data_IF_506674153458
#
_entry.id   IF_506674153458
#
_cell.length_a   1.000
_cell.length_b   1.000
_cell.length_c   1.000
_cell.angle_alpha   90.00
_cell.angle_beta   90.00
_cell.angle_gamma   90.00
#
_symmetry.space_group_name_H-M   'P 1'
#
loop_
_entity.id
_entity.type
_entity.pdbx_description
1 polymer ?
#
# COMPACT_ATOMS: atom_id res chain seq x y z
N UNK A 1 6.45 -28.83 2.73
CA UNK A 1 6.91 -29.90 3.72
C UNK A 1 7.21 -31.39 3.02
N UNK A 2 7.99 -31.70 2.71
CA UNK A 2 7.91 -32.68 1.88
C UNK A 2 8.42 -34.14 2.90
N UNK A 3 7.37 -34.95 2.37
CA UNK A 3 7.08 -36.29 3.36
C UNK A 3 8.09 -37.03 2.23
N UNK A 4 9.33 -37.36 2.61
CA UNK A 4 10.39 -38.57 2.32
C UNK A 4 9.44 -39.71 3.48
N UNK A 5 9.40 -41.33 3.08
CA UNK A 5 8.99 -41.89 3.15
C UNK A 5 10.03 -42.60 3.90
N UNK A 6 11.09 -43.05 4.63
CA UNK A 6 12.14 -43.82 5.10
C UNK A 6 11.09 -44.96 5.77
N UNK A 7 12.42 -46.15 5.06
CA UNK A 7 11.87 -47.50 5.53
C UNK A 7 13.29 -48.32 5.98
N UNK A 8 12.81 -48.40 7.35
CA UNK A 8 14.31 -48.59 8.17
C UNK A 8 14.82 -50.43 7.57
N UNK A 9 14.24 -51.18 7.03
CA UNK A 9 14.77 -52.41 6.59
C UNK A 9 14.85 -52.79 4.85
N UNK A 10 15.09 -51.66 4.51
CA UNK A 10 15.75 -52.39 3.30
C UNK A 10 16.48 -51.22 2.43
N UNK A 11 17.76 -52.08 2.12
CA UNK A 11 18.92 -51.73 1.48
C UNK A 11 18.89 -51.22 -0.19
N UNK A 12 17.54 -50.67 -0.58
CA UNK A 12 17.52 -50.12 -1.47
C UNK A 12 17.22 -48.24 -1.99
N UNK A 13 18.13 -48.42 -3.17
CA UNK A 13 18.14 -46.73 -3.32
C UNK A 13 16.57 -45.62 -3.27
N UNK A 14 17.01 -44.47 -2.78
CA UNK A 14 16.05 -43.45 -3.02
C UNK A 14 15.43 -43.94 -4.09
N UNK A 15 13.52 -44.13 -4.25
CA UNK A 15 12.96 -44.08 -5.66
C UNK A 15 12.22 -43.37 -5.45
N UNK A 16 11.59 -42.26 -6.34
CA UNK A 16 10.17 -41.46 -6.36
C UNK A 16 8.82 -42.41 -5.93
N UNK A 17 8.21 -41.69 -5.07
CA UNK A 17 7.01 -43.00 -4.34
C UNK A 17 6.20 -43.38 -5.70
N UNK A 18 6.33 -44.42 -5.39
CA UNK A 18 5.15 -45.27 -6.89
C UNK A 18 3.94 -44.96 -6.03
N UNK A 19 2.46 -44.91 -6.97
CA UNK A 19 1.19 -44.46 -7.16
C UNK A 19 0.70 -44.40 -5.91
N UNK A 20 0.28 -43.08 -5.27
CA UNK A 20 0.06 -42.98 -3.87
C UNK A 20 -1.43 -43.35 -3.79
N UNK A 21 -2.00 -44.85 -4.23
CA UNK A 21 -3.09 -45.33 -3.69
C UNK A 21 -3.59 -46.17 -2.37
N UNK A 22 -1.75 -46.55 -2.11
CA UNK A 22 -2.13 -47.79 -1.11
C UNK A 22 -2.65 -47.38 0.53
N UNK A 23 -1.66 -46.52 0.64
CA UNK A 23 -1.44 -46.26 1.77
C UNK A 23 -2.74 -44.96 2.21
N UNK A 24 -3.63 -44.19 1.42
CA UNK A 24 -4.33 -43.61 1.38
C UNK A 24 -5.83 -44.12 1.40
N UNK A 25 -5.59 -45.40 0.50
CA UNK A 25 -7.04 -46.68 0.88
C UNK A 25 -6.74 -47.48 2.23
N UNK A 26 -5.27 -47.55 2.91
CA UNK A 26 -5.04 -48.42 4.58
C UNK A 26 -6.21 -47.40 5.29
N UNK A 27 -5.27 -45.97 5.05
CA UNK A 27 -6.51 -44.81 6.21
C UNK A 27 -7.40 -45.13 6.60
N UNK A 28 -8.33 -45.01 4.80
CA UNK A 28 -9.80 -45.00 4.86
C UNK A 28 -10.30 -46.32 5.17
N UNK A 29 -9.78 -47.17 4.99
CA UNK A 29 -10.54 -48.69 5.60
C UNK A 29 -10.28 -48.42 7.62
N UNK A 30 -8.97 -48.26 8.20
CA UNK A 30 -9.24 -48.28 9.05
C UNK A 30 -9.72 -46.98 10.02
N UNK A 31 -10.11 -46.67 9.21
CA UNK A 31 -11.22 -45.26 9.93
C UNK A 31 -12.66 -45.23 9.64
N UNK A 32 -12.79 -45.89 8.97
CA UNK A 32 -14.42 -46.15 8.69
C UNK A 32 -14.24 -45.08 7.36
N UNK A 33 -13.91 -44.41 7.04
CA UNK A 33 -14.50 -42.87 6.51
C UNK A 33 -15.23 -43.11 4.82
N UNK A 34 -16.51 -42.83 5.40
CA UNK A 34 -17.61 -43.26 4.33
C UNK A 34 -18.12 -41.75 3.51
N UNK A 35 -18.25 -41.37 2.42
CA UNK A 35 -18.98 -40.24 1.84
C UNK A 35 -20.67 -39.96 2.36
N UNK A 36 -21.22 -38.99 1.91
CA UNK A 36 -22.34 -38.30 2.31
C UNK A 36 -23.64 -39.59 1.46
N UNK A 37 -23.24 -40.21 0.93
CA UNK A 37 -23.90 -41.45 0.33
C UNK A 37 -23.55 -42.68 0.56
N UNK A 38 -23.27 -42.92 2.04
CA UNK A 38 -22.36 -44.22 2.61
C UNK A 38 -21.38 -44.99 1.48
N UNK A 39 -20.95 -44.74 0.95
CA UNK A 39 -19.54 -44.80 -0.14
C UNK A 39 -18.38 -44.72 0.26
N UNK A 40 -17.49 -45.35 -0.07
CA UNK A 40 -16.26 -45.26 0.33
C UNK A 40 -15.21 -43.84 0.17
N UNK A 41 -15.20 -43.20 1.11
CA UNK A 41 -15.15 -41.78 0.93
C UNK A 41 -13.30 -41.63 0.04
N UNK A 42 -13.23 -40.81 -1.38
CA UNK A 42 -12.03 -40.79 -2.18
C UNK A 42 -11.25 -39.46 -1.28
N UNK A 43 -9.93 -40.07 -0.56
CA UNK A 43 -8.97 -38.88 -0.47
C UNK A 43 -8.19 -38.58 -1.88
N UNK A 44 -8.55 -36.87 -2.19
CA UNK A 44 -7.73 -36.42 -2.69
C UNK A 44 -6.63 -35.47 -1.79
N UNK A 45 -5.21 -35.80 -2.21
CA UNK A 45 -4.35 -35.33 -1.44
C UNK A 45 -4.16 -33.21 -1.74
N UNK A 46 -4.65 -33.17 -3.21
CA UNK A 46 -4.60 -32.16 -3.13
C UNK A 46 -5.66 -30.67 -3.09
N UNK A 47 -6.63 -31.96 -2.20
CA UNK A 47 -7.84 -31.11 -1.96
C UNK A 47 -7.88 -30.71 -0.70
N UNK A 48 -7.63 -31.53 -0.20
CA UNK A 48 -6.67 -31.57 1.68
C UNK A 48 -5.82 -30.76 1.80
N UNK A 49 -5.05 -30.36 0.67
CA UNK A 49 -3.93 -29.62 0.69
C UNK A 49 -4.42 -28.21 0.44
N UNK A 50 -5.68 -28.00 -0.08
CA UNK A 50 -6.39 -26.71 -0.95
C UNK A 50 -7.20 -26.44 0.58
N UNK A 51 -8.00 -27.28 1.21
CA UNK A 51 -9.39 -27.29 2.48
C UNK A 51 -7.78 -26.39 3.44
N UNK A 52 -7.03 -27.13 3.74
CA UNK A 52 -5.42 -26.86 4.96
C UNK A 52 -5.25 -25.42 4.99
N UNK A 53 -5.03 -25.01 3.45
CA UNK A 53 -4.96 -23.31 3.06
C UNK A 53 -5.81 -22.43 3.21
N UNK A 54 -7.20 -22.86 2.52
CA UNK A 54 -8.32 -21.93 3.44
C UNK A 54 -8.60 -21.95 4.49
N UNK A 55 -8.72 -22.62 5.48
CA UNK A 55 -8.42 -22.90 6.48
C UNK A 55 -7.21 -21.96 7.30
N UNK A 56 -6.31 -21.85 6.98
CA UNK A 56 -5.12 -20.83 7.27
C UNK A 56 -5.57 -19.63 7.38
N UNK A 57 -6.08 -19.15 5.64
CA UNK A 57 -6.80 -18.03 5.24
C UNK A 57 -7.42 -17.64 6.27
N UNK A 58 -8.54 -18.44 6.60
CA UNK A 58 -9.51 -17.57 7.74
C UNK A 58 -9.17 -17.59 9.02
N UNK A 59 -7.88 -17.52 9.29
CA UNK A 59 -7.16 -17.38 10.09
C UNK A 59 -6.71 -15.01 10.73
N UNK A 60 -7.29 -15.45 9.58
CA UNK A 60 -7.10 -13.59 9.80
C UNK A 60 -5.90 -13.44 8.38
N UNK A 61 -5.63 -12.01 7.62
CA UNK A 61 -4.67 -12.18 7.04
C UNK A 61 -3.21 -11.77 7.40
N UNK A 62 -1.71 -11.96 7.69
CA UNK A 62 -1.11 -11.73 8.21
C UNK A 62 -0.12 -10.41 7.29
N UNK A 63 -0.91 -9.76 6.25
CA UNK A 63 -0.10 -8.68 5.53
C UNK A 63 0.86 -9.55 4.78
N UNK A 64 0.52 -10.81 4.46
CA UNK A 64 2.33 -11.44 3.51
C UNK A 64 1.42 -11.72 1.87
N UNK A 65 2.12 -11.18 0.98
CA UNK A 65 1.89 -11.92 -0.35
C UNK A 65 1.46 -13.54 -0.49
N UNK A 66 1.49 -14.31 0.64
CA UNK A 66 1.10 -16.14 0.63
C UNK A 66 0.94 -15.99 1.32
N UNK A 67 -0.38 -16.82 1.62
CA UNK A 67 -0.52 -17.74 2.84
C UNK A 67 0.60 -18.98 3.51
N UNK A 68 0.83 -19.57 2.48
CA UNK A 68 1.65 -20.61 2.32
C UNK A 68 3.53 -19.87 2.31
N UNK A 69 4.13 -19.98 2.98
CA UNK A 69 5.72 -19.33 2.92
C UNK A 69 6.76 -19.86 2.07
N UNK A 70 6.03 -21.05 1.20
CA UNK A 70 6.68 -22.04 -0.04
C UNK A 70 6.35 -21.81 -1.37
N UNK A 71 5.18 -21.26 -1.50
CA UNK A 71 4.34 -20.71 -2.40
C UNK A 71 5.15 -19.62 -3.33
N UNK A 72 5.22 -19.41 -4.38
CA UNK A 72 5.21 -17.93 -5.09
C UNK A 72 3.82 -17.22 -5.08
N UNK A 73 3.60 -15.95 -5.16
CA UNK A 73 2.57 -14.93 -4.75
C UNK A 73 1.78 -15.41 -6.22
N UNK A 74 1.93 -15.95 -7.42
CA UNK A 74 1.22 -16.29 -8.56
C UNK A 74 1.03 -17.83 -8.23
N UNK A 75 1.11 -18.65 -7.79
CA UNK A 75 0.92 -20.56 -7.28
C UNK A 75 -0.41 -19.90 -6.72
N UNK A 76 -0.06 -19.35 -5.22
CA UNK A 76 -0.78 -18.69 -4.28
C UNK A 76 -2.08 -18.16 -4.78
N UNK A 77 -2.18 -17.35 -5.90
CA UNK A 77 -2.86 -16.55 -6.21
C UNK A 77 -3.93 -17.40 -7.19
N UNK A 78 -3.16 -18.11 -8.08
CA UNK A 78 -3.91 -19.00 -9.09
C UNK A 78 -4.55 -20.01 -8.50
N UNK A 79 -4.52 -20.85 -7.33
CA UNK A 79 -5.03 -22.13 -6.83
C UNK A 79 -5.23 -21.98 -5.46
N UNK A 80 -5.41 -21.23 -4.88
CA UNK A 80 -5.36 -21.31 -3.33
C UNK A 80 -6.11 -20.31 -2.78
N UNK A 81 -6.18 -18.76 -3.74
CA UNK A 81 -7.06 -17.27 -3.28
C UNK A 81 -8.08 -17.48 -4.09
N UNK A 82 -8.60 -18.58 -4.81
CA UNK A 82 -9.79 -17.99 -5.47
C UNK A 82 -11.06 -17.57 -4.66
N UNK A 83 -11.78 -16.48 -4.39
CA UNK A 83 -13.30 -16.47 -4.34
C UNK A 83 -13.99 -18.12 -4.63
N UNK A 84 -14.34 -18.19 -3.30
CA UNK A 84 -15.16 -19.57 -3.21
C UNK A 84 -16.52 -19.00 -2.83
N UNK A 85 -16.99 -17.69 -2.69
CA UNK A 85 -18.13 -17.58 -2.34
C UNK A 85 -18.73 -16.17 -2.95
N UNK A 86 -19.97 -15.64 -2.98
CA UNK A 86 -20.13 -14.19 -3.80
C UNK A 86 -19.25 -12.96 -2.58
N UNK A 87 -19.06 -13.05 -1.20
CA UNK A 87 -18.54 -12.46 -0.42
C UNK A 87 -17.63 -11.95 -0.63
N UNK A 88 -16.86 -13.35 -1.05
CA UNK A 88 -15.33 -12.89 -1.02
C UNK A 88 -15.18 -12.23 -2.79
N UNK A 89 -15.53 -12.53 -3.83
CA UNK A 89 -15.85 -12.10 -4.45
C UNK A 89 -15.65 -10.66 -4.67
N UNK A 90 -16.87 -10.10 -4.13
CA UNK A 90 -17.07 -8.83 -3.81
C UNK A 90 -16.12 -8.13 -2.87
N UNK A 91 -15.45 -8.61 -2.03
CA UNK A 91 -14.08 -7.83 -1.41
C UNK A 91 -13.23 -8.04 -2.14
N UNK A 92 -12.66 -9.01 -3.40
CA UNK A 92 -11.50 -8.55 -4.04
C UNK A 92 -11.78 -8.03 -5.37
N UNK A 93 -12.85 -7.83 -5.66
CA UNK A 93 -13.52 -6.19 -6.48
C UNK A 93 -13.14 -4.83 -5.98
N UNK A 94 -14.01 -5.32 -4.78
CA UNK A 94 -13.70 -4.27 -3.90
C UNK A 94 -11.90 -3.66 -3.80
N UNK A 95 -11.41 -4.37 -3.51
CA UNK A 95 -10.07 -4.38 -3.66
C UNK A 95 -9.45 -3.78 -4.81
N UNK A 96 -9.66 -4.40 -5.51
CA UNK A 96 -9.10 -4.16 -7.19
C UNK A 96 -9.43 -2.78 -7.49
N UNK A 97 -11.14 -2.41 -7.33
CA UNK A 97 -11.29 -0.86 -7.21
C UNK A 97 -10.79 0.43 -6.55
N UNK A 98 -10.39 -0.20 -5.55
CA UNK A 98 -9.56 0.71 -4.41
C UNK A 98 -8.46 0.93 -4.89
N UNK A 99 -8.10 -0.09 -5.51
CA UNK A 99 -6.22 -0.22 -6.04
C UNK A 99 -6.17 1.04 -7.26
N UNK A 100 -7.41 0.80 -8.64
CA UNK A 100 -7.53 1.18 -9.13
C UNK A 100 -7.72 2.38 -9.25
N UNK A 101 -8.69 2.87 -8.39
CA UNK A 101 -8.98 4.48 -7.68
C UNK A 101 -8.01 5.34 -7.10
N UNK A 102 -6.75 4.28 -6.32
CA UNK A 102 -5.85 5.04 -5.60
C UNK A 102 -4.47 5.51 -7.00
N UNK A 103 -4.52 4.40 -8.23
CA UNK A 103 -3.37 4.88 -9.12
C UNK A 103 -4.30 6.41 -10.03
N UNK A 104 -5.64 5.85 -10.21
CA UNK A 104 -5.79 7.07 -10.98
C UNK A 104 -6.14 8.48 -9.65
N UNK A 105 -6.06 8.57 -8.49
CA UNK A 105 -5.92 9.59 -7.85
C UNK A 105 -4.26 10.33 -8.08
N UNK A 106 -3.30 9.01 -8.03
CA UNK A 106 -2.01 9.60 -8.19
C UNK A 106 -1.58 9.74 -9.09
N UNK A 107 -2.07 9.85 -10.46
CA UNK A 107 -2.17 10.11 -11.37
C UNK A 107 -2.27 11.59 -12.20
N UNK A 108 -3.00 12.20 -11.08
CA UNK A 108 -3.83 13.66 -10.61
C UNK A 108 -2.60 14.66 -10.94
N UNK A 109 -2.63 15.37 -11.71
CA UNK A 109 -1.05 16.29 -11.95
C UNK A 109 -1.22 17.10 -10.06
N UNK A 110 0.17 17.34 -9.65
CA UNK A 110 -0.13 18.53 -8.39
C UNK A 110 -0.35 19.59 -8.57
N UNK A 111 -1.46 20.16 -7.55
CA UNK A 111 -1.96 21.55 -7.91
C UNK A 111 -0.81 22.62 -6.88
N UNK A 112 0.26 23.28 -7.64
CA UNK A 112 0.94 24.11 -6.83
C UNK A 112 0.57 25.64 -7.62
N UNK A 113 0.97 26.19 -6.67
CA UNK A 113 0.66 27.84 -6.92
C UNK A 113 1.70 28.36 -7.22
N UNK A 114 2.05 29.82 -7.45
CA UNK A 114 3.17 30.41 -7.64
C UNK A 114 3.09 31.15 -6.39
N UNK A 115 1.62 31.79 -6.12
CA UNK A 115 1.32 33.03 -5.09
C UNK A 115 0.08 32.61 -4.08
N UNK A 116 0.06 32.92 -3.02
CA UNK A 116 -0.87 32.89 -1.98
C UNK A 116 -2.27 33.23 -2.22
N UNK A 117 -2.51 33.49 -3.35
CA UNK A 117 -4.05 33.83 -4.22
C UNK A 117 -4.93 32.73 -4.50
N UNK A 118 -6.16 33.20 -4.21
CA UNK A 118 -7.01 32.68 -4.72
C UNK A 118 -7.43 32.69 -5.72
N UNK A 119 -7.32 33.94 -7.00
CA UNK A 119 -7.66 33.91 -7.98
C UNK A 119 -6.80 32.51 -8.84
N UNK A 120 -5.60 32.43 -8.37
CA UNK A 120 -4.97 31.60 -9.31
C UNK A 120 -5.36 30.41 -8.97
N UNK A 121 -5.78 29.66 -8.13
CA UNK A 121 -5.98 28.58 -7.68
C UNK A 121 -7.74 28.22 -8.46
N UNK A 122 -8.16 29.38 -8.79
CA UNK A 122 -9.36 29.47 -9.56
C UNK A 122 -9.77 29.49 -11.05
N UNK A 123 -8.58 30.47 -11.13
CA UNK A 123 -8.37 30.51 -13.02
C UNK A 123 -7.10 29.72 -13.30
N UNK A 124 -6.30 28.80 -12.44
CA UNK A 124 -5.34 28.16 -13.16
C UNK A 124 -5.71 26.67 -12.83
N UNK A 125 -6.74 25.93 -12.34
CA UNK A 125 -7.08 24.83 -11.71
C UNK A 125 -8.86 24.89 -11.61
N UNK A 126 -9.72 25.04 -12.55
CA UNK A 126 -10.71 25.15 -12.36
C UNK A 126 -11.44 23.66 -12.19
N UNK A 127 -11.21 22.56 -12.85
CA UNK A 127 -11.03 21.25 -12.29
C UNK A 127 -10.65 20.87 -10.87
N UNK A 128 -9.76 21.62 -10.77
CA UNK A 128 -9.28 21.11 -8.97
C UNK A 128 -10.14 22.33 -8.23
N UNK A 129 -10.73 22.81 -8.31
CA UNK A 129 -11.54 23.72 -7.70
C UNK A 129 -12.80 22.73 -7.75
N UNK A 130 -13.55 22.56 -8.66
CA UNK A 130 -14.68 21.67 -8.83
C UNK A 130 -14.68 20.32 -7.98
N UNK A 131 -13.24 19.43 -8.19
CA UNK A 131 -12.62 18.67 -7.94
C UNK A 131 -12.84 18.32 -5.66
N UNK A 132 -12.33 19.44 -6.07
CA UNK A 132 -12.11 19.70 -4.17
C UNK A 132 -13.04 20.01 -3.49
N UNK A 133 -13.94 20.53 -4.13
CA UNK A 133 -15.19 21.20 -3.44
C UNK A 133 -15.07 22.30 -2.57
N UNK A 134 -14.06 23.42 -3.20
CA UNK A 134 -13.54 24.14 -2.46
C UNK A 134 -14.91 25.44 -2.55
N UNK A 135 -15.89 25.80 -2.05
CA UNK A 135 -16.34 26.96 -1.93
C UNK A 135 -16.02 28.27 -1.76
N UNK A 136 -16.84 29.44 -1.44
CA UNK A 136 -15.74 30.08 -1.08
C UNK A 136 -15.09 30.69 0.19
N UNK A 137 -15.66 29.70 1.46
CA UNK A 137 -15.35 30.26 2.85
C UNK A 137 -13.53 28.90 2.78
N UNK A 138 -14.16 27.85 2.26
CA UNK A 138 -13.03 26.77 2.32
C UNK A 138 -11.69 27.68 1.19
N UNK A 139 -12.18 28.44 0.59
CA UNK A 139 -10.84 29.23 -0.30
C UNK A 139 -10.18 29.62 0.58
N UNK A 140 -11.04 30.91 1.09
CA UNK A 140 -10.54 31.54 2.21
C UNK A 140 -9.46 31.04 3.39
N UNK A 141 -10.13 30.04 3.99
CA UNK A 141 -9.30 28.99 4.90
C UNK A 141 -8.54 28.18 4.32
N UNK A 142 -8.22 28.19 3.60
CA UNK A 142 -7.24 27.39 2.48
C UNK A 142 -6.23 28.29 2.18
N UNK A 143 -6.56 29.62 2.22
CA UNK A 143 -5.80 30.81 1.39
C UNK A 143 -4.78 31.48 2.74
N UNK A 144 -5.90 31.32 3.73
CA UNK A 144 -5.45 31.96 4.69
C UNK A 144 -4.17 30.66 5.76
N UNK A 145 -4.42 29.46 5.03
CA UNK A 145 -3.09 28.74 6.35
C UNK A 145 -4.18 28.03 7.24
N UNK A 146 -5.41 28.31 7.30
CA UNK A 146 -6.16 27.24 7.96
C UNK A 146 -6.18 25.94 8.03
N UNK A 147 -5.66 25.53 6.83
CA UNK A 147 -5.98 24.25 6.37
C UNK A 147 -4.77 23.66 5.86
N UNK A 148 -3.79 24.40 6.48
CA UNK A 148 -2.39 23.36 6.12
C UNK A 148 -1.75 22.75 7.02
N UNK A 149 -1.40 21.76 6.48
CA UNK A 149 -0.90 20.54 6.92
C UNK A 149 1.13 20.64 6.54
N UNK A 150 1.36 19.52 7.57
CA UNK A 150 2.91 20.10 6.91
C UNK A 150 3.63 20.09 5.89
N UNK A 151 2.97 19.57 4.44
CA UNK A 151 3.88 19.86 3.11
C UNK A 151 3.15 20.61 2.66
N UNK A 152 1.60 20.89 2.71
CA UNK A 152 0.28 20.99 1.80
C UNK A 152 -0.61 21.92 2.64
N UNK A 153 -1.60 22.46 1.90
CA UNK A 153 -3.00 22.85 2.15
C UNK A 153 -3.88 21.72 2.18
N UNK A 154 -4.58 21.36 2.86
CA UNK A 154 -5.47 20.21 2.63
C UNK A 154 -6.94 20.63 2.58
N UNK A 155 -7.59 20.00 0.94
CA UNK A 155 -9.08 20.91 1.09
C UNK A 155 -9.97 19.94 1.85
N UNK A 156 -9.91 18.34 2.58
CA UNK A 156 -10.84 17.86 3.45
C UNK A 156 -10.12 17.04 4.32
N UNK A 157 -9.66 17.08 5.33
CA UNK A 157 -9.04 16.57 6.04
C UNK A 157 -9.77 14.90 6.98
N UNK A 158 -11.28 15.09 6.49
CA UNK A 158 -12.25 14.38 7.23
C UNK A 158 -12.80 13.37 5.91
N UNK A 159 -12.27 14.12 4.68
CA UNK A 159 -12.67 13.06 3.51
C UNK A 159 -12.49 11.26 3.01
N UNK A 160 -11.65 10.98 4.39
CA UNK A 160 -11.46 8.96 4.87
C UNK A 160 -10.38 8.80 3.81
N UNK A 161 -9.86 9.76 2.91
CA UNK A 161 -9.03 9.03 1.64
C UNK A 161 -7.77 8.30 2.08
N UNK A 162 -7.43 8.61 3.20
CA UNK A 162 -6.34 7.62 3.62
C UNK A 162 -6.24 7.01 5.24
N UNK A 163 -7.68 7.03 5.58
CA UNK A 163 -7.92 7.02 7.40
C UNK A 163 -9.86 6.92 7.04
N UNK A 164 -10.11 6.48 8.21
CA UNK A 164 -11.60 6.21 8.27
C UNK A 164 -11.62 7.78 8.00
N UNK A 165 -13.51 7.95 7.37
CA UNK A 165 -14.30 8.97 6.85
C UNK A 165 -15.07 9.69 8.54
N UNK A 166 -14.22 11.41 8.09
CA UNK A 166 -14.93 12.10 9.59
C UNK A 166 -13.55 11.48 10.46
N UNK A 167 -12.97 11.39 10.60
CA UNK A 167 -11.91 11.40 11.19
C UNK A 167 -10.28 11.83 10.34
N UNK A 168 -9.56 12.74 11.38
CA UNK A 168 -8.42 13.76 10.91
C UNK A 168 -7.46 12.67 10.05
N UNK A 169 -7.40 12.60 8.87
CA UNK A 169 -6.11 12.03 8.04
C UNK A 169 -4.89 11.78 8.74
N UNK A 170 -4.24 10.38 9.42
CA UNK A 170 -3.60 9.36 9.99
C UNK A 170 -2.55 9.46 9.31
N UNK A 171 -1.91 10.05 7.72
CA UNK A 171 -0.98 10.03 6.88
C UNK A 171 0.14 10.17 7.25
N UNK A 172 1.32 9.85 6.63
CA UNK A 172 2.51 10.46 6.82
C UNK A 172 2.88 11.65 6.53
N UNK A 173 3.57 12.54 6.51
CA UNK A 173 3.33 13.86 5.65
C UNK A 173 4.10 13.67 4.14
N UNK A 174 4.42 12.96 3.55
CA UNK A 174 5.21 12.95 2.20
C UNK A 174 3.80 12.49 1.62
N UNK A 175 2.96 11.56 2.02
CA UNK A 175 1.62 10.90 1.37
C UNK A 175 0.53 11.99 0.95
N UNK A 176 0.91 13.51 1.55
CA UNK A 176 0.38 14.66 0.87
C UNK A 176 1.07 14.64 -0.48
N UNK A 177 1.84 14.29 -1.24
CA UNK A 177 2.84 14.50 -2.10
C UNK A 177 2.04 14.16 -3.11
N UNK A 178 1.43 12.85 -3.42
CA UNK A 178 0.36 12.29 -3.80
C UNK A 178 -1.38 12.12 -3.34
N UNK A 179 -1.28 13.17 -2.78
CA UNK A 179 -2.93 13.00 -2.27
C UNK A 179 -3.83 14.26 -3.17
N UNK A 180 -4.81 13.44 -3.89
CA UNK A 180 -5.40 14.31 -4.85
C UNK A 180 -6.34 15.57 -4.16
N UNK A 181 -6.16 15.89 -2.62
CA UNK A 181 -6.85 16.94 -1.96
C UNK A 181 -5.75 17.77 -1.73
N UNK A 182 -4.35 17.93 -1.62
CA UNK A 182 -3.18 18.80 -1.42
C UNK A 182 -3.21 19.55 -2.47
N UNK A 183 -2.99 20.93 -1.70
CA UNK A 183 -2.57 22.26 -2.77
C UNK A 183 -1.02 22.61 -2.28
N UNK A 184 -0.53 22.78 -3.22
CA UNK A 184 0.87 23.70 -2.65
C UNK A 184 1.23 24.67 -3.02
N UNK A 185 1.18 25.91 -1.90
CA UNK A 185 1.30 26.65 -1.45
C UNK A 185 2.74 27.34 -1.88
N UNK A 186 3.61 28.53 -2.08
CA UNK A 186 4.65 29.08 -1.79
C UNK A 186 5.27 29.10 -0.13
N UNK A 187 4.32 29.11 0.45
CA UNK A 187 4.88 29.42 2.13
C UNK A 187 5.05 27.37 2.83
N UNK A 188 4.82 26.70 1.93
CA UNK A 188 4.93 25.34 2.04
C UNK A 188 6.02 25.06 1.73
N UNK A 189 7.16 25.74 0.97
CA UNK A 189 8.24 25.53 0.39
C UNK A 189 9.45 24.67 1.28
N UNK A 190 9.44 25.48 2.61
CA UNK A 190 10.47 24.84 3.23
C UNK A 190 10.29 23.70 3.92
N UNK A 191 9.02 23.39 3.75
CA UNK A 191 8.69 21.69 4.83
C UNK A 191 8.49 20.82 3.65
N UNK A 192 8.72 21.08 2.17
CA UNK A 192 8.89 20.74 1.01
C UNK A 192 10.64 20.33 0.46
N UNK A 193 11.27 21.35 0.91
CA UNK A 193 12.38 21.11 1.07
C UNK A 193 13.29 20.05 2.47
N UNK A 194 12.73 20.42 3.53
CA UNK A 194 13.12 19.09 4.35
C UNK A 194 12.86 17.72 4.05
N UNK A 195 11.62 17.69 3.56
CA UNK A 195 11.43 16.56 2.64
C UNK A 195 12.08 16.04 1.70
N UNK A 196 12.37 16.79 0.94
CA UNK A 196 13.63 16.17 -0.21
C UNK A 196 14.52 15.93 0.17
N UNK A 197 15.41 16.65 1.44
CA UNK A 197 16.32 16.20 2.04
C UNK A 197 16.84 15.22 2.98
N UNK A 198 15.54 14.69 3.85
CA UNK A 198 15.11 13.54 4.14
C UNK A 198 15.09 12.64 3.27
N UNK A 199 14.25 12.66 2.16
CA UNK A 199 14.83 11.38 1.34
C UNK A 199 15.63 10.83 0.67
N UNK A 200 16.48 12.86 0.81
CA UNK A 200 18.24 12.25 0.06
C UNK A 200 18.57 11.48 1.13
N UNK A 201 18.82 11.59 2.36
CA UNK A 201 18.95 11.16 3.72
C UNK A 201 18.94 9.54 3.42
N UNK A 202 17.47 9.32 3.30
CA UNK A 202 16.90 7.72 3.35
C UNK A 202 17.48 6.68 2.57
N UNK A 203 17.46 7.50 1.28
CA UNK A 203 18.55 7.17 0.00
C UNK A 203 19.61 5.96 0.43
N UNK A 204 20.41 7.39 1.16
CA UNK A 204 21.75 7.08 1.69
C UNK A 204 21.85 5.48 2.71
N UNK A 205 20.93 5.75 3.36
CA UNK A 205 20.81 4.35 4.21
C UNK A 205 20.01 3.04 4.14
N UNK A 206 19.69 2.99 2.92
CA UNK A 206 18.73 2.01 2.56
C UNK A 206 19.07 1.33 1.27
N UNK A 207 18.73 0.27 1.14
CA UNK A 207 19.01 -0.70 -0.21
C UNK A 207 18.36 0.18 -1.46
N UNK A 208 18.47 0.44 -2.58
CA UNK A 208 17.80 0.99 -3.86
C UNK A 208 16.12 0.65 -4.26
N UNK A 209 16.29 -0.88 -4.10
CA UNK A 209 14.87 -1.10 -3.96
C UNK A 209 13.87 -0.55 -3.08
N UNK A 210 14.06 -0.65 -1.34
CA UNK A 210 13.68 -0.10 -0.65
C UNK A 210 13.04 0.46 -0.73
N UNK A 211 14.30 1.81 -1.23
CA UNK A 211 13.92 3.01 -0.95
C UNK A 211 12.60 3.59 -2.09
N UNK A 212 12.83 3.06 -3.87
CA UNK A 212 12.08 2.96 -4.76
C UNK A 212 10.42 2.67 -3.86
N UNK A 213 10.40 1.62 -3.23
CA UNK A 213 9.00 0.84 -3.02
C UNK A 213 8.79 1.63 -1.66
N UNK A 214 9.21 2.25 -0.91
CA UNK A 214 8.87 3.39 -0.01
C UNK A 214 8.84 4.51 -0.32
N UNK A 215 9.38 5.26 -0.31
CA UNK A 215 9.75 6.57 -1.06
C UNK A 215 10.09 7.04 -2.41
N UNK A 216 10.28 5.91 -3.37
CA UNK A 216 10.43 6.28 -4.78
C UNK A 216 9.45 7.24 -5.45
N UNK A 217 8.29 6.92 -4.94
CA UNK A 217 6.47 7.94 -6.19
C UNK A 217 6.50 9.35 -5.52
N UNK A 218 7.14 9.41 -4.19
CA UNK A 218 6.65 10.65 -3.83
C UNK A 218 8.55 11.69 -4.07
N UNK A 219 9.28 11.31 -3.80
CA UNK A 219 10.94 11.86 -4.21
C UNK A 219 10.50 12.37 -5.53
N UNK A 220 9.84 11.56 -6.54
CA UNK A 220 9.75 11.64 -7.84
C UNK A 220 8.74 12.63 -7.93
N UNK A 221 7.35 12.58 -7.75
CA UNK A 221 6.48 13.78 -7.60
C UNK A 221 6.96 14.85 -6.91
N UNK A 222 7.51 14.92 -5.47
CA UNK A 222 8.36 16.02 -4.83
C UNK A 222 9.64 16.91 -5.80
N UNK A 223 10.51 16.52 -6.49
CA UNK A 223 11.59 16.36 -7.16
C UNK A 223 11.44 17.05 -9.02
N UNK A 224 10.21 16.54 -9.14
CA UNK A 224 10.28 16.62 -10.88
C UNK A 224 8.85 17.40 -11.22
N UNK A 225 7.60 17.63 -10.24
CA UNK A 225 6.24 18.17 -10.24
C UNK A 225 6.03 18.85 -8.80
N UNK A 226 6.79 18.88 -8.50
CA UNK A 226 6.26 20.05 -7.25
C UNK A 226 7.50 20.84 -7.15
N UNK A 227 8.35 20.67 -6.71
CA UNK A 227 9.40 21.61 -6.65
C UNK A 227 10.31 22.74 -8.15
N UNK A 228 10.10 22.34 -9.09
CA UNK A 228 10.48 22.91 -10.09
C UNK A 228 9.06 23.82 -10.40
N UNK A 229 7.87 23.40 -9.91
CA UNK A 229 6.85 24.75 -10.16
C UNK A 229 7.08 26.11 -9.01
N UNK A 230 8.17 25.85 -8.23
CA UNK A 230 8.30 27.20 -7.16
C UNK A 230 9.26 27.97 -7.97
N UNK A 231 8.97 29.12 -7.99
CA UNK A 231 10.08 30.45 -8.45
C UNK A 231 11.55 30.04 -7.57
N UNK A 232 12.24 30.36 -8.16
CA UNK A 232 14.11 29.88 -7.26
C UNK A 232 14.13 30.69 -6.27
N UNK A 233 13.38 32.06 -6.26
CA UNK A 233 13.19 33.27 -4.78
C UNK A 233 12.62 32.40 -3.52
N UNK A 234 11.52 31.60 -3.63
CA UNK A 234 10.91 31.09 -3.12
C UNK A 234 11.72 29.74 -2.27
N UNK A 235 12.44 29.00 -3.26
CA UNK A 235 13.10 27.83 -3.08
C UNK A 235 14.69 28.42 -2.42
N UNK A 236 14.88 29.45 -2.66
CA UNK A 236 16.36 30.07 -1.65
C UNK A 236 15.53 30.67 -0.58
N UNK A 237 14.45 31.16 -0.36
CA UNK A 237 14.13 31.65 1.30
C UNK A 237 14.00 30.08 2.02
N UNK A 238 13.23 29.27 1.32
CA UNK A 238 13.04 28.44 1.90
C UNK A 238 14.03 27.36 2.49
N UNK A 239 15.04 27.18 1.62
CA UNK A 239 16.41 26.76 2.02
C UNK A 239 17.08 26.98 3.06
N UNK A 240 16.97 28.35 3.56
CA UNK A 240 17.21 29.44 4.47
C UNK A 240 16.88 28.98 5.86
N UNK A 241 15.98 28.08 5.88
CA UNK A 241 14.94 27.55 7.13
C UNK A 241 15.47 25.81 7.43
N UNK A 242 15.82 25.27 6.29
CA UNK A 242 16.09 23.80 6.68
C UNK A 242 17.42 23.67 7.05
N UNK A 243 17.75 23.34 8.27
CA UNK A 243 18.60 22.06 8.44
C UNK A 243 19.26 20.93 8.49
N UNK A 244 19.93 20.87 8.35
CA UNK A 244 20.66 19.23 8.16
C UNK A 244 20.29 17.92 8.74
N UNK A 245 19.35 17.93 9.22
CA UNK A 245 18.94 17.33 10.23
C UNK A 245 17.14 16.53 10.11
N UNK A 246 16.70 15.70 10.83
CA UNK A 246 15.08 15.41 10.72
C UNK A 246 14.64 16.47 11.84
N UNK A 247 14.54 16.64 12.69
CA UNK A 247 14.32 17.58 13.49
C UNK A 247 13.13 18.45 13.74
N UNK A 248 13.09 18.95 12.35
CA UNK A 248 11.76 19.95 12.12
C UNK A 248 10.57 18.80 11.21
N UNK A 249 11.05 17.64 11.35
CA UNK A 249 9.67 16.75 10.56
C UNK A 249 8.91 15.89 11.36
N UNK A 250 8.23 15.96 11.21
CA UNK A 250 6.75 15.13 12.01
C UNK A 250 6.50 13.61 11.62
N UNK A 251 7.69 13.15 12.35
CA UNK A 251 8.48 11.81 12.27
C UNK A 251 7.96 10.71 13.57
N UNK A 252 7.88 8.89 13.28
CA UNK A 252 7.50 8.82 14.52
C UNK A 252 8.96 8.75 14.88
N UNK A 253 9.46 7.97 15.82
CA UNK A 253 10.57 7.58 16.42
C UNK A 253 11.53 6.82 15.50
N UNK A 254 10.92 5.64 15.05
CA UNK A 254 11.43 4.80 13.66
C UNK A 254 11.61 5.37 12.78
N UNK A 255 11.20 6.11 12.55
CA UNK A 255 11.26 7.06 10.70
C UNK A 255 12.34 7.83 10.95
N UNK A 256 13.05 8.20 11.73
CA UNK A 256 14.23 8.96 11.85
C UNK A 256 15.41 8.36 10.60
N UNK A 257 16.60 9.71 10.63
CA UNK A 257 17.47 9.37 9.92
C UNK A 257 18.71 9.27 11.05
N UNK A 258 19.86 8.07 10.93
CA UNK A 258 20.76 8.74 11.43
C UNK A 258 21.79 9.24 11.32
#
# INVERSE_FOLDING_TARGET
>A
MLWISHSPHARRPISPPSENGKVCRRLKHSLGLVDDEGGALLIHRGRLRATYQERLSRRGWTGRATIDPNHTPRVEGDHYVTPTTPARLAAVESIIEDGQTAVLRKSLPPVVLSTDRAAELAEGFPDAVKRLGLDSAALAELMGGERDVFTAACSDQLAGVHGPAGLPCPARPWVCLLCPLAVFLPRHAPNLLRLDAFFSRQFRQMPTENFLRVFGPYADRLSNEILPKFSEETKSKGRLEVADDDSALPLRPEEGTI
#
